data_IF_665859909026
#
_entry.id   IF_665859909026
#
_cell.length_a   1.000
_cell.length_b   1.000
_cell.length_c   1.000
_cell.angle_alpha   90.00
_cell.angle_beta   90.00
_cell.angle_gamma   90.00
#
_symmetry.space_group_name_H-M   'P 1'
#
loop_
_entity.id
_entity.type
_entity.pdbx_description
1 polymer ?
#
# COMPACT_ATOMS: atom_id res chain seq x y z
N UNK A 1 -1.10 13.71 0.73
CA UNK A 1 -0.61 12.99 0.23
C UNK A 1 -0.51 13.15 -0.99
N UNK A 2 -1.81 11.64 -1.45
CA UNK A 2 -1.62 11.42 -2.87
C UNK A 2 -1.61 12.81 -4.22
N UNK A 3 -2.24 13.97 -3.34
CA UNK A 3 -2.09 15.05 -4.49
C UNK A 3 -0.31 15.32 -4.59
N UNK A 4 0.25 15.46 -3.86
CA UNK A 4 1.73 15.50 -3.30
C UNK A 4 2.52 14.40 -3.98
N UNK A 5 1.92 13.16 -3.86
CA UNK A 5 2.74 12.60 -4.74
C UNK A 5 2.46 12.22 -6.25
N UNK A 6 1.43 12.78 -6.98
CA UNK A 6 1.15 13.18 -8.20
C UNK A 6 1.64 14.25 -8.82
N UNK A 7 1.88 15.23 -8.13
CA UNK A 7 3.01 16.44 -8.29
C UNK A 7 4.25 16.50 -8.89
N UNK A 8 4.88 14.78 -8.18
CA UNK A 8 6.11 14.69 -8.37
C UNK A 8 6.06 13.07 -8.99
N UNK A 9 4.74 13.13 -9.84
CA UNK A 9 4.95 12.25 -10.83
C UNK A 9 4.73 10.92 -9.98
N UNK A 10 4.95 10.60 -8.85
CA UNK A 10 4.87 8.84 -7.98
C UNK A 10 3.52 8.40 -8.87
N UNK A 11 3.60 7.32 -9.05
CA UNK A 11 3.07 6.32 -9.31
C UNK A 11 2.03 5.59 -8.16
N UNK A 12 3.15 5.24 -6.58
CA UNK A 12 2.59 4.85 -5.47
C UNK A 12 3.22 5.86 -4.61
N UNK A 13 1.99 6.60 -3.54
CA UNK A 13 2.28 7.26 -2.17
C UNK A 13 3.62 6.64 -1.85
N UNK A 14 4.98 7.66 -1.61
CA UNK A 14 5.81 7.67 -0.46
C UNK A 14 5.72 8.08 1.21
N UNK A 15 6.81 7.27 1.36
CA UNK A 15 6.35 7.85 3.49
C UNK A 15 6.45 9.54 3.12
N UNK A 16 7.41 10.36 2.28
CA UNK A 16 7.91 11.34 2.35
C UNK A 16 6.45 12.30 1.77
N UNK A 17 6.02 11.55 0.86
CA UNK A 17 4.75 12.21 0.71
C UNK A 17 3.54 12.38 1.24
N UNK A 18 3.64 11.45 2.51
CA UNK A 18 2.71 11.34 3.98
C UNK A 18 3.47 12.56 4.83
N UNK A 19 4.40 12.72 5.19
CA UNK A 19 5.04 13.00 5.87
C UNK A 19 4.81 15.19 5.45
N UNK A 20 5.38 15.17 4.32
CA UNK A 20 4.81 17.14 3.78
C UNK A 20 3.37 17.30 3.47
N UNK A 21 2.30 16.28 3.83
CA UNK A 21 0.81 16.08 3.15
C UNK A 21 0.55 16.33 5.15
N UNK A 22 1.13 15.70 6.07
CA UNK A 22 1.06 16.45 7.82
C UNK A 22 1.74 17.66 7.80
N UNK A 23 2.84 17.95 7.58
CA UNK A 23 3.14 19.68 7.70
C UNK A 23 2.36 20.17 6.76
N UNK A 24 1.70 20.34 5.65
CA UNK A 24 0.84 21.30 4.93
C UNK A 24 -0.92 20.96 5.65
N UNK A 25 -0.98 20.23 6.28
CA UNK A 25 -1.94 20.20 7.39
C UNK A 25 -2.09 20.35 9.09
N UNK A 26 -0.75 21.27 8.99
CA UNK A 26 -0.45 21.61 10.62
C UNK A 26 -0.31 20.83 11.84
N UNK A 27 -0.16 19.10 11.29
CA UNK A 27 -0.16 18.27 11.85
C UNK A 27 1.23 17.98 12.35
N UNK A 28 2.07 18.78 12.50
CA UNK A 28 3.63 18.58 12.80
C UNK A 28 3.95 18.07 13.96
N UNK A 29 3.32 17.49 14.66
CA UNK A 29 3.42 16.65 16.32
C UNK A 29 3.21 15.63 16.19
N UNK A 30 2.73 14.85 14.75
CA UNK A 30 2.73 13.78 14.83
C UNK A 30 3.96 12.85 14.02
N UNK A 31 4.97 14.06 13.28
CA UNK A 31 6.36 13.21 12.30
C UNK A 31 7.30 13.06 13.37
N UNK A 32 7.79 13.16 14.13
CA UNK A 32 8.66 12.67 15.41
C UNK A 32 7.98 10.93 15.39
N UNK A 33 7.02 10.58 16.21
CA UNK A 33 6.39 9.47 16.51
C UNK A 33 5.86 8.89 14.97
N UNK A 34 5.66 8.79 13.58
CA UNK A 34 5.48 8.48 12.27
C UNK A 34 6.72 8.12 11.79
N UNK A 35 7.77 9.11 12.02
CA UNK A 35 9.00 8.79 11.68
C UNK A 35 9.88 7.93 12.44
N UNK A 36 9.51 7.77 13.73
CA UNK A 36 10.62 6.14 14.44
C UNK A 36 9.41 5.16 14.24
N UNK A 37 8.11 5.01 14.30
CA UNK A 37 7.53 3.63 13.60
C UNK A 37 7.93 3.59 12.33
N UNK A 38 8.13 4.50 11.29
CA UNK A 38 8.75 4.23 10.22
C UNK A 38 9.91 3.28 10.12
N UNK A 39 10.70 3.78 10.81
CA UNK A 39 12.50 3.39 11.12
C UNK A 39 12.08 2.08 11.78
N UNK A 40 11.54 1.53 12.71
CA UNK A 40 11.37 0.57 13.32
C UNK A 40 10.67 -0.44 12.42
N UNK A 41 9.56 0.26 11.18
CA UNK A 41 9.09 -0.92 10.17
C UNK A 41 10.06 -1.12 9.28
N UNK A 42 11.01 -0.44 8.58
CA UNK A 42 12.10 -0.61 7.74
C UNK A 42 12.76 -1.73 8.20
N UNK A 43 13.36 -2.00 9.77
CA UNK A 43 14.54 -2.75 10.33
C UNK A 43 14.04 -4.13 10.53
N UNK A 44 12.39 -4.13 10.63
CA UNK A 44 11.70 -5.57 11.09
C UNK A 44 11.46 -5.90 9.38
N UNK A 45 11.80 -4.77 8.02
CA UNK A 45 11.64 -5.52 6.90
C UNK A 45 12.64 -5.93 6.68
N UNK A 46 13.75 -5.36 6.92
CA UNK A 46 14.63 -5.77 6.71
C UNK A 46 15.74 -6.75 7.04
N UNK A 47 15.15 -7.12 8.36
CA UNK A 47 15.60 -8.41 9.44
C UNK A 47 14.64 -9.45 9.02
N UNK A 48 13.55 -9.35 8.33
CA UNK A 48 12.76 -10.24 8.02
C UNK A 48 13.32 -11.03 6.67
N UNK A 49 13.87 -10.15 5.51
CA UNK A 49 14.73 -10.49 4.75
C UNK A 49 15.40 -11.55 4.60
N UNK A 50 16.92 -10.87 5.57
CA UNK A 50 18.15 -11.66 6.02
C UNK A 50 17.70 -12.91 6.54
N UNK A 51 16.16 -13.09 7.38
CA UNK A 51 15.55 -14.56 7.40
C UNK A 51 15.75 -15.67 6.66
N UNK A 52 15.63 -15.15 5.60
CA UNK A 52 14.95 -15.90 4.37
C UNK A 52 15.65 -16.47 3.50
N UNK A 53 17.25 -15.75 3.46
CA UNK A 53 18.03 -15.92 2.57
C UNK A 53 19.45 -17.27 3.81
N UNK A 54 19.12 -17.29 5.13
CA UNK A 54 19.46 -18.46 6.24
C UNK A 54 19.27 -19.56 6.05
N UNK A 55 18.05 -19.98 5.27
CA UNK A 55 17.49 -21.20 4.73
C UNK A 55 17.97 -21.92 4.18
N UNK A 56 18.31 -21.36 2.80
CA UNK A 56 18.65 -21.69 1.45
C UNK A 56 19.95 -22.07 1.25
N UNK A 57 21.16 -21.51 2.01
CA UNK A 57 22.54 -22.16 1.97
C UNK A 57 22.49 -23.37 2.91
N UNK A 58 21.51 -24.39 3.16
CA UNK A 58 22.22 -25.82 3.40
C UNK A 58 21.26 -27.14 3.31
N UNK A 59 21.40 -27.31 2.04
CA UNK A 59 20.98 -28.12 0.78
C UNK A 59 21.97 -28.35 -0.46
N UNK A 60 23.17 -28.59 -0.95
CA UNK A 60 23.64 -28.51 -2.33
C UNK A 60 22.47 -30.03 -3.11
N UNK A 61 21.96 -29.40 -4.39
CA UNK A 61 21.76 -30.39 -4.95
C UNK A 61 21.11 -29.84 -6.54
N UNK A 62 21.32 -30.82 -7.90
CA UNK A 62 21.69 -30.23 -8.66
C UNK A 62 20.13 -29.32 -9.43
N UNK A 63 19.93 -28.80 -10.64
CA UNK A 63 18.21 -27.84 -10.81
C UNK A 63 17.71 -29.79 -11.59
N UNK A 64 16.60 -29.55 -11.35
CA UNK A 64 15.86 -30.84 -12.40
C UNK A 64 14.14 -30.36 -12.41
N UNK A 65 13.78 -30.38 -13.56
CA UNK A 65 12.22 -30.50 -13.76
C UNK A 65 11.68 -29.48 -13.38
N UNK A 66 10.90 -29.21 -14.39
CA UNK A 66 9.65 -28.43 -15.25
C UNK A 66 8.72 -28.33 -14.16
N UNK A 67 7.90 -27.79 -13.87
CA UNK A 67 6.35 -27.33 -13.28
C UNK A 67 5.81 -26.70 -14.41
N UNK A 68 5.24 -27.13 -15.14
CA UNK A 68 4.07 -26.40 -15.70
C UNK A 68 2.71 -27.30 -15.16
N UNK A 69 1.88 -26.07 -14.62
CA UNK A 69 0.84 -25.58 -14.04
C UNK A 69 0.08 -24.72 -14.57
N UNK A 70 -0.89 -24.68 -15.43
CA UNK A 70 -1.75 -23.95 -16.09
C UNK A 70 -2.13 -22.66 -14.83
N UNK A 71 -2.22 -21.81 -15.69
CA UNK A 71 -2.86 -20.37 -15.24
C UNK A 71 -4.50 -20.58 -15.68
N UNK A 72 -5.59 -20.72 -14.75
CA UNK A 72 -6.45 -19.81 -15.24
C UNK A 72 -6.79 -18.39 -15.47
N UNK A 73 -6.49 -18.17 -16.56
CA UNK A 73 -7.01 -16.54 -17.12
C UNK A 73 -8.69 -16.51 -17.13
N UNK A 74 -9.17 -15.33 -16.52
CA UNK A 74 -10.38 -14.49 -16.49
C UNK A 74 -10.86 -15.02 -15.63
N UNK A 75 -11.08 -13.92 -14.44
CA UNK A 75 -12.33 -13.22 -13.66
C UNK A 75 -12.28 -12.06 -13.24
N UNK A 76 -12.07 -11.03 -14.22
CA UNK A 76 -12.54 -9.58 -14.17
C UNK A 76 -13.50 -9.18 -13.26
N UNK A 77 -13.78 -9.30 -12.07
CA UNK A 77 -14.71 -9.43 -11.02
C UNK A 77 -15.12 -7.59 -10.97
N UNK A 78 -15.95 -6.97 -12.01
CA UNK A 78 -16.73 -6.05 -11.50
C UNK A 78 -17.20 -5.60 -10.51
N UNK A 79 -16.64 -4.99 -9.49
CA UNK A 79 -17.19 -4.36 -8.36
C UNK A 79 -18.82 -3.50 -8.73
N UNK A 80 -19.34 -3.90 -8.97
CA UNK A 80 -20.32 -2.78 -9.53
C UNK A 80 -21.57 -2.28 -8.44
N UNK A 81 -20.59 -1.03 -7.69
CA UNK A 81 -21.19 0.07 -6.39
C UNK A 81 -21.96 0.89 -6.98
N UNK A 82 -23.34 0.23 -6.49
CA UNK A 82 -24.88 0.90 -6.77
C UNK A 82 -24.62 2.31 -5.25
N UNK A 83 -24.74 3.07 -6.08
CA UNK A 83 -24.54 4.05 -5.50
C UNK A 83 -26.13 4.74 -5.30
N UNK A 84 -27.00 4.98 -4.43
CA UNK A 84 -28.28 5.55 -4.41
C UNK A 84 -28.28 7.11 -4.00
N UNK A 85 -28.13 8.07 -5.04
CA UNK A 85 -28.22 9.59 -4.98
C UNK A 85 -29.42 9.83 -5.13
N UNK A 86 -30.09 11.05 -4.62
CA UNK A 86 -31.39 11.96 -4.45
C UNK A 86 -32.43 11.01 -2.88
N UNK A 87 -32.72 12.59 -2.47
CA UNK A 87 -33.07 13.52 -2.53
C UNK A 87 -32.97 14.14 -0.83
N UNK A 88 -32.14 15.46 -0.81
CA UNK A 88 -32.97 16.36 0.74
C UNK A 88 -33.40 17.58 -0.67
N UNK A 89 -34.83 17.36 -0.33
CA UNK A 89 -35.41 18.41 -0.86
C UNK A 89 -36.69 18.89 -0.37
N UNK A 90 -36.71 19.98 0.94
CA UNK A 90 -37.84 20.95 1.04
C UNK A 90 -39.40 20.16 1.29
N UNK A 91 -39.83 20.03 2.36
CA UNK A 91 -41.01 19.89 2.99
C UNK A 91 -41.74 21.27 2.05
N UNK A 92 -43.03 21.14 1.26
CA UNK A 92 -44.10 21.59 0.44
C UNK A 92 -44.84 22.48 1.83
N UNK A 93 -44.92 23.65 1.78
CA UNK A 93 -46.08 24.12 2.43
C UNK A 93 -47.91 23.70 1.84
N UNK A 94 -48.72 22.76 2.64
CA UNK A 94 -50.20 23.60 2.21
C UNK A 94 -50.85 22.83 3.73
#
# INVERSE_FOLDING_TARGET
>A
ANKIAKNKNHKNIQPDDVFRAIEECEFDEFLPKLKDELNAYVEIKRSAKAKQNEEENATGGPPSSSIVTDLPSDSGVKVEITIPNGDHATNLYS
#
